data_IF_158079893192
#
_entry.id   IF_158079893192
#
_cell.length_a   1.000
_cell.length_b   1.000
_cell.length_c   1.000
_cell.angle_alpha   90.00
_cell.angle_beta   90.00
_cell.angle_gamma   90.00
#
_symmetry.space_group_name_H-M   'P 1'
#
loop_
_entity.id
_entity.type
_entity.pdbx_description
1 polymer ?
#
# COMPACT_ATOMS: atom_id res chain seq x y z
N UNK A 1 27.39 54.43 -18.97
CA UNK A 1 28.81 53.78 -18.22
C UNK A 1 28.62 52.64 -19.14
N UNK A 2 30.08 52.63 -20.28
CA UNK A 2 30.42 51.40 -21.44
C UNK A 2 31.17 50.45 -20.87
N UNK A 3 30.98 49.71 -20.73
CA UNK A 3 32.15 48.07 -21.06
C UNK A 3 31.95 47.69 -22.01
N UNK A 4 32.69 48.11 -23.13
CA UNK A 4 33.11 47.19 -24.31
C UNK A 4 33.83 46.26 -23.90
N UNK A 5 33.29 44.74 -23.44
CA UNK A 5 34.15 44.00 -23.95
C UNK A 5 34.51 43.59 -24.89
N UNK A 6 35.56 43.69 -25.28
CA UNK A 6 36.48 43.29 -26.12
C UNK A 6 36.30 42.03 -26.78
N UNK A 7 35.44 41.63 -27.32
CA UNK A 7 35.62 40.33 -28.43
C UNK A 7 36.79 39.78 -28.34
N UNK A 8 37.53 39.19 -27.71
CA UNK A 8 38.88 37.94 -28.21
C UNK A 8 38.69 38.00 -29.92
N UNK A 9 39.26 38.37 -30.18
CA UNK A 9 39.84 37.51 -31.28
C UNK A 9 39.85 35.83 -31.14
N UNK A 10 39.07 35.25 -31.77
CA UNK A 10 38.97 33.45 -31.27
C UNK A 10 40.17 33.13 -31.94
N UNK A 11 40.98 32.59 -31.55
CA UNK A 11 42.16 31.87 -31.82
C UNK A 11 41.28 31.00 -32.96
N UNK A 12 42.17 30.43 -34.29
CA UNK A 12 41.91 29.57 -35.31
C UNK A 12 41.38 28.04 -34.21
N UNK A 13 42.55 27.53 -33.10
CA UNK A 13 41.53 26.73 -32.17
C UNK A 13 40.31 26.97 -31.49
N UNK A 14 40.15 27.94 -31.00
CA UNK A 14 38.72 28.36 -30.59
C UNK A 14 37.86 28.26 -31.55
N UNK A 15 38.09 28.79 -32.58
CA UNK A 15 37.08 28.60 -33.98
C UNK A 15 36.84 27.03 -34.66
N UNK A 16 37.89 26.27 -34.75
CA UNK A 16 37.78 25.06 -35.02
C UNK A 16 36.88 23.71 -33.87
N UNK A 17 37.62 24.66 -32.19
CA UNK A 17 36.22 23.93 -30.89
C UNK A 17 35.23 24.25 -31.57
N UNK A 18 34.51 25.31 -31.75
CA UNK A 18 32.89 25.84 -32.02
C UNK A 18 32.68 24.73 -33.19
N UNK A 19 33.05 24.91 -34.53
CA UNK A 19 32.76 23.74 -35.52
C UNK A 19 32.42 22.41 -34.86
N UNK A 20 33.69 21.72 -34.56
CA UNK A 20 33.22 20.82 -33.91
C UNK A 20 31.83 20.47 -32.63
N UNK A 21 32.26 21.71 -32.08
CA UNK A 21 30.92 21.04 -30.81
C UNK A 21 29.36 21.39 -31.98
N UNK A 22 29.48 22.73 -32.79
CA UNK A 22 27.97 22.35 -33.28
C UNK A 22 28.10 21.22 -34.15
N UNK A 23 29.03 20.62 -34.86
CA UNK A 23 29.03 19.10 -35.35
C UNK A 23 28.41 18.19 -35.17
N UNK A 24 28.69 18.56 -33.17
CA UNK A 24 28.22 17.38 -32.81
C UNK A 24 27.09 17.64 -31.83
N UNK A 25 26.79 18.68 -32.21
CA UNK A 25 25.16 19.04 -31.41
C UNK A 25 24.29 18.64 -32.45
N UNK A 26 24.40 19.02 -33.86
CA UNK A 26 23.97 18.66 -35.06
C UNK A 26 23.71 17.26 -34.90
N UNK A 27 24.91 16.60 -34.68
CA UNK A 27 24.59 15.19 -34.82
C UNK A 27 23.73 14.42 -33.68
N UNK A 28 23.68 14.85 -32.06
CA UNK A 28 23.06 14.97 -31.37
C UNK A 28 21.11 14.99 -31.53
N UNK A 29 21.18 16.38 -32.03
CA UNK A 29 19.83 16.26 -32.45
C UNK A 29 19.06 15.61 -33.61
N UNK A 30 19.77 15.30 -34.41
CA UNK A 30 19.26 15.04 -35.37
C UNK A 30 19.08 13.10 -35.11
N UNK A 31 19.89 12.34 -34.50
CA UNK A 31 20.08 10.58 -34.52
C UNK A 31 19.59 10.29 -32.81
N UNK A 32 19.32 11.44 -31.89
CA UNK A 32 18.97 10.80 -30.58
C UNK A 32 18.10 11.51 -30.36
N UNK A 33 17.01 10.91 -30.83
CA UNK A 33 15.56 11.36 -30.34
C UNK A 33 14.82 10.20 -29.96
N UNK A 34 14.16 10.20 -29.23
CA UNK A 34 13.26 9.23 -28.25
C UNK A 34 13.00 8.23 -28.83
N UNK A 35 12.88 7.47 -28.67
CA UNK A 35 12.06 5.98 -29.12
C UNK A 35 10.28 6.40 -29.51
N UNK A 36 9.79 6.79 -28.32
CA UNK A 36 8.43 7.12 -28.50
C UNK A 36 8.04 7.82 -30.02
N UNK A 37 8.52 8.95 -30.32
CA UNK A 37 8.67 9.80 -31.33
C UNK A 37 8.61 8.77 -32.52
N UNK A 38 8.82 7.61 -32.78
CA UNK A 38 9.25 6.98 -34.53
C UNK A 38 7.51 6.17 -34.14
N UNK A 39 7.26 5.70 -35.07
CA UNK A 39 6.06 4.99 -35.45
C UNK A 39 6.18 3.67 -35.39
N UNK A 40 5.02 2.84 -34.65
CA UNK A 40 5.66 1.48 -34.48
C UNK A 40 6.98 0.48 -32.98
N UNK A 41 7.02 1.83 -32.68
CA UNK A 41 8.34 1.49 -31.47
C UNK A 41 7.85 0.49 -30.30
N UNK A 42 6.32 0.37 -30.53
CA UNK A 42 6.01 -0.55 -29.53
C UNK A 42 6.13 -1.90 -29.85
N UNK A 43 6.19 -2.36 -30.55
CA UNK A 43 6.92 -3.59 -31.36
C UNK A 43 8.06 -4.33 -31.06
N UNK A 44 9.01 -3.00 -30.96
CA UNK A 44 10.42 -3.25 -30.35
C UNK A 44 10.85 -3.20 -29.21
N UNK A 45 10.06 -2.37 -28.77
CA UNK A 45 10.31 -1.98 -26.75
C UNK A 45 9.09 -2.27 -25.93
N UNK A 46 9.42 -2.73 -25.11
CA UNK A 46 8.51 -3.11 -24.01
C UNK A 46 8.87 -2.06 -23.04
N UNK A 47 7.81 -1.36 -22.47
CA UNK A 47 7.05 -0.59 -21.54
C UNK A 47 6.14 -1.01 -20.21
N UNK A 48 6.39 -1.74 -19.71
CA UNK A 48 5.78 -2.28 -18.37
C UNK A 48 6.57 -2.10 -17.15
N UNK A 49 7.25 -1.63 -16.74
CA UNK A 49 8.29 -1.44 -15.65
C UNK A 49 7.32 -1.98 -14.39
N UNK A 50 6.29 -1.39 -13.84
CA UNK A 50 5.49 -1.34 -12.91
C UNK A 50 5.23 -2.94 -12.59
N UNK A 51 4.66 -3.57 -14.01
CA UNK A 51 4.53 -5.17 -13.55
C UNK A 51 5.78 -6.28 -13.53
N UNK A 52 6.46 -5.75 -14.32
CA UNK A 52 7.79 -6.17 -13.90
C UNK A 52 8.54 -5.99 -12.71
N UNK A 53 8.55 -4.86 -12.05
CA UNK A 53 9.18 -4.65 -10.49
C UNK A 53 8.14 -5.51 -9.99
N UNK A 54 6.52 -5.67 -9.54
CA UNK A 54 5.79 -6.14 -8.90
C UNK A 54 6.51 -7.26 -9.48
N UNK A 55 6.60 -8.50 -9.84
CA UNK A 55 6.75 -9.79 -9.91
C UNK A 55 8.33 -9.88 -9.70
N UNK A 56 9.18 -8.65 -10.18
CA UNK A 56 10.84 -9.44 -9.94
C UNK A 56 11.06 -9.14 -7.80
N UNK A 57 10.11 -7.78 -7.51
CA UNK A 57 10.51 -7.25 -6.37
C UNK A 57 9.27 -7.01 -5.31
N UNK A 58 8.30 -8.28 -5.63
CA UNK A 58 7.73 -8.60 -4.44
C UNK A 58 7.33 -8.24 -3.29
N UNK A 59 6.25 -7.42 -2.91
CA UNK A 59 6.57 -7.37 -1.53
C UNK A 59 5.04 -7.50 -0.77
N UNK A 60 5.20 -8.47 -0.31
CA UNK A 60 4.31 -9.60 0.51
C UNK A 60 3.42 -8.82 1.51
N UNK A 61 4.14 -8.28 2.14
CA UNK A 61 3.85 -7.36 3.85
C UNK A 61 2.95 -6.22 3.31
N UNK A 62 3.68 -5.91 2.60
CA UNK A 62 2.62 -4.10 1.89
C UNK A 62 1.20 -4.70 1.24
N UNK A 63 1.61 -5.74 0.76
CA UNK A 63 0.13 -6.06 -0.07
C UNK A 63 -0.78 -6.61 0.95
N UNK A 64 -0.02 -7.52 1.85
CA UNK A 64 -1.03 -7.94 3.18
C UNK A 64 -1.73 -6.78 4.11
N UNK A 65 -0.87 -6.15 4.37
CA UNK A 65 -1.50 -4.63 5.09
C UNK A 65 -2.53 -3.78 4.25
N UNK A 66 -2.52 -3.77 3.00
CA UNK A 66 -3.22 -3.02 2.21
C UNK A 66 -4.81 -3.59 2.25
N UNK A 67 -4.36 -5.10 1.84
CA UNK A 67 -5.71 -5.94 1.72
C UNK A 67 -6.49 -5.94 2.81
N UNK A 68 -5.50 -6.19 4.18
CA UNK A 68 -6.41 -6.08 5.74
C UNK A 68 -6.85 -4.56 6.02
N UNK A 69 -6.00 -3.47 5.68
CA UNK A 69 -6.81 -1.91 5.99
C UNK A 69 -7.84 -1.84 4.70
N UNK A 70 -7.80 -1.91 3.63
CA UNK A 70 -8.58 -1.45 2.54
C UNK A 70 -9.01 -2.24 1.66
N UNK A 71 -10.16 -3.41 1.98
CA UNK A 71 -10.15 -4.47 1.21
C UNK A 71 -11.49 -4.07 -0.14
N UNK A 72 -11.37 -2.66 -0.28
CA UNK A 72 -12.13 -2.61 -1.65
C UNK A 72 -11.20 -2.42 -2.78
N UNK A 73 -9.87 -2.17 -2.32
CA UNK A 73 -9.04 -2.13 -3.44
C UNK A 73 -9.02 -3.87 -4.30
N UNK A 74 -9.41 -4.90 -3.29
CA UNK A 74 -9.84 -6.61 -4.37
C UNK A 74 -11.55 -6.10 -4.29
N UNK A 75 -12.12 -6.49 -3.60
CA UNK A 75 -13.44 -6.79 -3.53
C UNK A 75 -14.27 -5.63 -4.22
N UNK A 76 -14.11 -4.42 -4.63
CA UNK A 76 -15.02 -3.49 -5.29
C UNK A 76 -15.90 -3.15 -5.22
N UNK A 77 -16.69 -3.61 -3.93
CA UNK A 77 -18.04 -3.22 -3.17
C UNK A 77 -17.79 -1.84 -2.87
N UNK A 78 -19.13 -0.88 -2.91
CA UNK A 78 -19.46 0.42 -2.46
C UNK A 78 -19.37 0.12 -0.85
N UNK A 79 -20.02 -0.48 -0.40
CA UNK A 79 -20.42 -0.76 0.96
C UNK A 79 -19.14 -0.89 1.69
N UNK A 80 -17.77 -1.17 1.38
CA UNK A 80 -16.33 -1.14 1.90
C UNK A 80 -15.81 0.38 1.59
N UNK A 81 -16.36 1.14 0.69
CA UNK A 81 -15.62 2.40 0.82
C UNK A 81 -15.78 3.11 2.03
N UNK A 82 -14.84 2.91 2.66
CA UNK A 82 -14.14 3.82 4.16
C UNK A 82 -13.35 4.44 3.89
N UNK A 83 -13.26 5.63 4.96
CA UNK A 83 -11.79 6.39 5.04
C UNK A 83 -10.92 5.54 5.86
N UNK A 84 -9.83 5.58 5.44
CA UNK A 84 -8.65 4.93 6.11
C UNK A 84 -8.52 4.67 7.36
N UNK A 85 -9.33 5.75 8.41
CA UNK A 85 -9.28 5.93 9.63
C UNK A 85 -10.37 5.07 10.04
N UNK A 86 -11.81 4.89 9.68
CA UNK A 86 -12.78 4.46 9.78
C UNK A 86 -13.18 2.90 9.52
N UNK A 87 -13.92 1.70 10.51
CA UNK A 87 -13.93 0.70 10.42
C UNK A 87 -15.55 0.59 10.52
N UNK A 88 -15.97 0.40 8.53
CA UNK A 88 -16.84 -0.12 8.30
C UNK A 88 -17.28 -1.69 8.77
N UNK A 89 -18.09 -1.79 9.21
CA UNK A 89 -18.82 -2.96 9.90
C UNK A 89 -19.51 -4.12 8.73
N UNK A 90 -19.38 -3.34 8.02
CA UNK A 90 -19.63 -4.21 6.75
C UNK A 90 -18.60 -4.79 6.08
N UNK A 91 -17.46 -4.68 6.67
CA UNK A 91 -15.92 -5.17 6.37
C UNK A 91 -15.92 -6.56 6.41
N UNK A 92 -14.91 -7.45 5.75
CA UNK A 92 -14.72 -8.72 6.42
C UNK A 92 -13.93 -8.96 7.81
N UNK A 93 -14.53 -9.77 8.71
CA UNK A 93 -14.32 -10.11 10.17
C UNK A 93 -12.74 -10.24 10.16
N UNK A 94 -12.10 -10.47 9.25
CA UNK A 94 -10.59 -10.36 9.69
C UNK A 94 -9.91 -8.99 9.47
N UNK A 95 -10.59 -8.37 8.64
CA UNK A 95 -10.06 -6.60 8.14
C UNK A 95 -10.84 -6.16 9.95
N UNK A 96 -12.15 -6.25 10.20
CA UNK A 96 -12.05 -5.39 11.53
C UNK A 96 -11.54 -6.12 12.60
N UNK A 97 -11.01 -7.07 12.75
CA UNK A 97 -10.35 -7.53 13.78
C UNK A 97 -8.33 -7.58 13.81
N UNK A 98 -8.39 -6.69 12.43
CA UNK A 98 -7.43 -6.36 11.80
C UNK A 98 -7.05 -4.92 12.67
N UNK A 99 -7.69 -3.95 12.14
CA UNK A 99 -8.05 -2.51 12.50
C UNK A 99 -8.12 -2.44 13.73
N UNK A 100 -9.01 -3.28 14.83
CA UNK A 100 -8.87 -3.07 16.04
C UNK A 100 -7.53 -3.67 16.72
N UNK A 101 -6.69 -4.49 16.58
CA UNK A 101 -5.28 -5.40 16.78
C UNK A 101 -4.42 -3.63 16.27
N UNK A 102 -4.39 -3.36 15.50
CA UNK A 102 -3.61 -1.79 15.00
C UNK A 102 -3.83 -0.82 16.26
N UNK A 103 -4.53 -0.83 16.94
CA UNK A 103 -5.08 0.57 17.89
C UNK A 103 -4.45 -0.09 19.11
N UNK A 104 -4.56 -1.51 19.71
CA UNK A 104 -4.25 -2.44 20.49
C UNK A 104 -2.51 -2.51 20.76
N UNK A 105 -1.80 -1.85 21.99
CA UNK A 105 -0.80 -2.18 22.67
C UNK A 105 -0.01 -3.60 22.19
N UNK A 106 1.01 -3.57 22.66
CA UNK A 106 2.24 -4.69 22.20
C UNK A 106 1.12 -6.08 23.03
N UNK A 107 0.44 -6.65 24.18
CA UNK A 107 -0.08 -6.97 24.62
C UNK A 107 -1.64 -6.59 24.55
N UNK A 108 -2.86 -7.82 23.84
CA UNK A 108 -3.76 -7.48 23.61
C UNK A 108 -4.66 -8.57 24.65
N UNK A 109 -5.28 -7.92 25.34
CA UNK A 109 -6.60 -8.57 25.89
C UNK A 109 -7.54 -9.06 25.18
N UNK A 110 -7.83 -10.43 24.89
CA UNK A 110 -8.82 -11.10 24.25
C UNK A 110 -10.29 -11.27 24.78
N UNK A 111 -10.20 -10.31 26.14
CA UNK A 111 -11.84 -10.40 26.44
C UNK A 111 -12.67 -9.07 25.43
N UNK A 112 -11.29 -7.54 25.97
CA UNK A 112 -11.81 -6.42 25.70
C UNK A 112 -11.71 -6.82 24.04
N UNK A 113 -10.83 -7.19 23.52
CA UNK A 113 -11.14 -6.84 21.70
C UNK A 113 -11.96 -7.74 21.14
N UNK A 114 -12.32 -8.97 21.63
CA UNK A 114 -14.14 -9.85 21.30
C UNK A 114 -15.17 -8.34 21.73
N UNK A 115 -15.40 -7.52 22.61
CA UNK A 115 -16.32 -6.87 22.73
C UNK A 115 -15.97 -5.50 21.94
N UNK A 116 -15.17 -5.57 21.49
CA UNK A 116 -14.69 -4.29 20.70
C UNK A 116 -15.12 -4.46 19.07
N UNK A 117 -14.67 -5.92 19.13
CA UNK A 117 -15.02 -6.75 17.51
C UNK A 117 -16.65 -6.55 17.49
N UNK A 118 -17.34 -7.42 18.66
CA UNK A 118 -18.94 -7.68 18.86
C UNK A 118 -19.46 -5.57 18.77
N UNK A 119 -19.08 -5.02 19.08
CA UNK A 119 -19.83 -3.64 19.11
C UNK A 119 -19.42 -3.43 17.81
N UNK A 120 -18.46 -3.33 16.64
CA UNK A 120 -18.36 -3.39 15.40
C UNK A 120 -19.70 -3.72 14.71
N UNK A 121 -19.45 -5.26 14.86
CA UNK A 121 -20.36 -6.11 14.02
C UNK A 121 -21.60 -5.97 14.14
N UNK A 122 -22.36 -5.47 15.62
CA UNK A 122 -23.48 -5.13 16.27
C UNK A 122 -23.63 -3.72 15.42
N UNK A 123 -23.11 -2.91 15.48
CA UNK A 123 -23.37 -1.54 14.88
C UNK A 123 -23.75 -1.64 13.17
N UNK A 124 -23.43 -2.96 12.56
CA UNK A 124 -23.36 -3.23 11.24
C UNK A 124 -25.08 -3.51 10.92
N UNK A 125 -25.41 -4.07 11.86
CA UNK A 125 -26.66 -5.03 11.78
C UNK A 125 -27.59 -4.32 12.73
N UNK A 126 -28.55 -3.98 11.38
CA UNK A 126 -30.11 -3.82 12.44
C UNK A 126 -30.42 -4.79 12.99
N UNK A 127 -30.17 -5.60 14.30
CA UNK A 127 -31.00 -6.62 14.61
C UNK A 127 -31.84 -6.50 15.98
N UNK A 128 -33.36 -6.58 15.99
CA UNK A 128 -33.91 -6.56 16.99
C UNK A 128 -34.24 -7.50 17.91
N UNK A 129 -34.29 -7.20 19.27
CA UNK A 129 -33.70 -7.13 20.57
C UNK A 129 -34.53 -9.05 20.78
N UNK A 130 -34.94 -9.71 20.06
CA UNK A 130 -35.07 -11.00 20.42
C UNK A 130 -34.55 -12.17 19.81
N UNK A 131 -33.08 -11.96 19.63
CA UNK A 131 -32.36 -13.01 18.61
C UNK A 131 -30.71 -12.65 19.38
N UNK A 132 -30.78 -11.73 20.53
CA UNK A 132 -29.40 -11.41 20.76
C UNK A 132 -28.18 -12.45 21.46
N UNK A 133 -29.05 -13.89 21.94
CA UNK A 133 -28.25 -15.07 22.74
C UNK A 133 -27.40 -15.68 21.57
N UNK A 134 -28.42 -16.17 20.79
CA UNK A 134 -27.43 -17.28 19.64
C UNK A 134 -26.76 -16.35 18.53
N UNK A 135 -27.28 -14.57 18.69
CA UNK A 135 -26.42 -13.37 17.75
C UNK A 135 -24.80 -13.39 18.17
N UNK A 136 -25.05 -13.26 19.44
CA UNK A 136 -23.35 -13.49 20.48
C UNK A 136 -22.71 -14.54 19.93
N UNK A 137 -23.50 -15.85 20.32
CA UNK A 137 -22.74 -16.95 19.69
C UNK A 137 -21.46 -17.12 18.59
N UNK A 138 -22.59 -16.55 17.71
CA UNK A 138 -22.19 -16.36 15.93
C UNK A 138 -20.89 -15.56 16.22
N UNK A 139 -21.09 -14.26 16.85
CA UNK A 139 -20.06 -13.42 16.27
C UNK A 139 -18.98 -14.10 17.51
N UNK A 140 -18.90 -14.55 18.88
CA UNK A 140 -17.94 -15.25 19.32
C UNK A 140 -17.31 -16.21 18.52
N UNK A 141 -18.22 -17.26 17.24
CA UNK A 141 -17.13 -18.13 17.13
C UNK A 141 -16.72 -17.14 15.58
N UNK A 142 -17.17 -16.16 15.02
CA UNK A 142 -16.28 -15.55 13.72
C UNK A 142 -15.14 -14.44 14.27
N UNK A 143 -15.16 -13.86 15.60
CA UNK A 143 -14.09 -13.50 15.90
C UNK A 143 -12.89 -14.74 16.46
N UNK A 144 -13.42 -15.63 16.95
CA UNK A 144 -12.21 -17.04 16.91
C UNK A 144 -11.98 -17.25 15.86
N UNK A 145 -12.71 -17.31 14.90
CA UNK A 145 -11.91 -17.29 13.24
C UNK A 145 -11.05 -16.28 12.86
N UNK A 146 -11.22 -15.25 13.00
CA UNK A 146 -10.74 -14.43 12.38
C UNK A 146 -9.05 -13.80 13.36
N UNK A 147 -9.65 -14.33 14.29
CA UNK A 147 -8.22 -14.63 15.67
C UNK A 147 -6.96 -15.56 14.86
N UNK A 148 -7.67 -16.80 14.66
CA UNK A 148 -7.02 -18.03 14.32
C UNK A 148 -6.39 -17.80 12.74
N UNK A 149 -6.56 -16.75 11.71
CA UNK A 149 -6.05 -16.13 10.87
C UNK A 149 -5.22 -15.36 10.86
N UNK A 150 -5.24 -14.44 11.75
CA UNK A 150 -4.31 -13.00 12.04
C UNK A 150 -3.28 -14.39 13.35
N UNK A 151 -3.33 -14.94 13.57
CA UNK A 151 -2.22 -16.11 14.30
C UNK A 151 -1.55 -16.75 13.07
N UNK A 152 -2.31 -17.40 12.07
CA UNK A 152 -2.01 -17.84 10.94
C UNK A 152 -0.87 -17.13 9.94
N UNK A 153 -1.66 -15.77 9.82
CA UNK A 153 -0.65 -14.86 9.06
C UNK A 153 0.59 -14.20 9.86
N UNK A 154 0.92 -14.66 11.15
CA UNK A 154 1.95 -14.38 12.40
C UNK A 154 1.66 -12.67 12.64
N UNK A 155 0.11 -12.61 12.51
CA UNK A 155 -0.10 -10.58 13.38
C UNK A 155 0.37 -11.06 14.52
N UNK A 156 -0.40 -12.24 15.76
CA UNK A 156 -0.33 -12.51 16.78
C UNK A 156 0.09 -13.91 17.30
N UNK A 157 0.28 -13.81 18.46
CA UNK A 157 0.75 -15.18 18.93
C UNK A 157 0.45 -15.32 20.26
N UNK A 158 -0.27 -16.55 20.96
CA UNK A 158 0.20 -16.92 22.45
C UNK A 158 1.06 -16.53 23.12
N UNK A 159 0.68 -15.69 24.41
CA UNK A 159 1.81 -16.00 25.20
C UNK A 159 1.72 -16.37 26.55
N UNK A 160 2.32 -16.64 27.28
CA UNK A 160 2.34 -17.63 29.04
C UNK A 160 2.49 -16.40 30.17
N UNK A 161 2.68 -15.13 29.43
CA UNK A 161 2.86 -14.45 30.48
C UNK A 161 1.30 -13.86 30.95
N UNK A 162 0.03 -14.00 30.57
CA UNK A 162 -0.82 -13.68 30.87
C UNK A 162 -2.11 -14.64 30.34
N UNK A 163 -2.68 -15.02 30.89
CA UNK A 163 -3.76 -16.39 30.62
C UNK A 163 -4.65 -15.91 29.69
N UNK A 164 -5.14 -14.65 29.48
CA UNK A 164 -6.18 -14.14 28.10
C UNK A 164 -5.97 -13.23 27.73
N UNK A 165 -4.17 -13.31 27.25
CA UNK A 165 -3.49 -12.33 26.25
C UNK A 165 -2.93 -13.09 24.89
N UNK A 166 -3.21 -11.80 24.11
CA UNK A 166 -2.09 -12.40 23.11
C UNK A 166 -0.97 -11.24 22.76
N UNK A 167 0.23 -11.76 22.34
CA UNK A 167 1.22 -11.11 22.05
C UNK A 167 0.80 -10.58 20.09
N UNK A 168 0.75 -8.78 20.59
CA UNK A 168 1.48 -8.41 18.82
C UNK A 168 3.13 -8.24 18.54
N UNK A 169 3.05 -9.10 17.19
CA UNK A 169 4.30 -9.42 16.58
C UNK A 169 4.54 -8.16 15.66
N UNK A 170 3.74 -7.30 15.19
CA UNK A 170 3.97 -6.92 13.97
C UNK A 170 3.86 -4.76 14.51
N UNK A 171 4.87 -4.35 14.04
CA UNK A 171 4.60 -2.97 14.71
C UNK A 171 4.71 -1.68 13.47
N UNK A 172 3.60 -0.73 13.73
CA UNK A 172 3.42 0.20 12.58
C UNK A 172 2.27 0.11 11.37
N UNK A 173 1.44 0.94 11.29
CA UNK A 173 0.65 1.88 10.44
C UNK A 173 1.67 2.01 9.24
N UNK A 174 2.17 0.72 8.23
CA UNK A 174 3.01 1.00 7.16
C UNK A 174 2.54 1.78 6.60
#
# INVERSE_FOLDING_TARGET
MKESRRVKKLTTFEMLRFEIVDFIDGLVRNYLVPAEMQTLHEVMYFSAANTLREHLNATPRAALHTALNNPYFYLKDDALKCGAESISGAAPDICIAYKLHLECGRLINLVDWLEAFSTVVTAAGNTDSRVKNQTDDIIHARFIRAVSELEFLGFIKPTKQKTDHVARLTWGSC
#
